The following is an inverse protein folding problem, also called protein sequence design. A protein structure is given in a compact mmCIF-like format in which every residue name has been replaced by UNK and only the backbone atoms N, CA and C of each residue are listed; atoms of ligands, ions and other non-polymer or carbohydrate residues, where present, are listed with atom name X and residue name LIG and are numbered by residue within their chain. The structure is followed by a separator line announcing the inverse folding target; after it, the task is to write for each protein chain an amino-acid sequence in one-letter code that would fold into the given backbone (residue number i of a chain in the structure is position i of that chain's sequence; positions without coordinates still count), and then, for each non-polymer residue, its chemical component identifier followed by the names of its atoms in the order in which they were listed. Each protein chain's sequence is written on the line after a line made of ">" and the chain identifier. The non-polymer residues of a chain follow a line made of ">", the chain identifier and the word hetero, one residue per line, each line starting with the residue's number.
data_IF_414081490887
#
_entry.id   IF_414081490887
#
_cell.length_a   1.000
_cell.length_b   1.000
_cell.length_c   1.000
_cell.angle_alpha   90.00
_cell.angle_beta   90.00
_cell.angle_gamma   90.00
#
_symmetry.space_group_name_H-M   'P 1'
#
loop_
_entity.id
_entity.type
_entity.pdbx_description
1 polymer ?
#
# COMPACT_ATOMS: atom_id res chain seq x y z
N UNK A 1 -5.27 -13.99 -0.20
CA UNK A 1 -6.52 -12.71 -0.14
C UNK A 1 -6.16 -11.89 1.28
N UNK A 2 -5.82 -10.90 0.59
CA UNK A 2 -5.48 -9.48 1.89
C UNK A 2 -6.83 -9.55 2.48
N UNK A 3 -7.24 -9.34 3.60
CA UNK A 3 -8.96 -8.96 4.02
C UNK A 3 -9.14 -7.60 4.39
N UNK A 4 -9.50 -7.13 3.65
CA UNK A 4 -10.07 -5.65 3.86
C UNK A 4 -11.11 -5.61 4.67
N UNK A 5 -10.92 -4.69 6.07
CA UNK A 5 -12.22 -5.05 7.33
C UNK A 5 -12.74 -3.29 7.09
N UNK A 6 -14.48 -3.32 7.50
CA UNK A 6 -14.59 -2.45 7.87
C UNK A 6 -14.86 -1.93 9.01
N UNK A 7 -14.00 -0.86 9.59
CA UNK A 7 -13.89 -0.74 10.88
C UNK A 7 -14.63 0.92 11.20
N UNK A 8 -15.63 0.87 12.41
CA UNK A 8 -16.27 1.92 12.74
C UNK A 8 -14.95 2.53 13.73
N UNK A 9 -14.61 3.43 13.32
CA UNK A 9 -13.89 3.96 14.66
C UNK A 9 -15.26 5.38 15.29
N UNK A 10 -15.14 5.30 16.82
CA UNK A 10 -15.62 5.66 17.80
C UNK A 10 -16.16 7.70 17.48
N UNK A 11 -15.09 7.89 16.74
CA UNK A 11 -15.04 9.45 16.33
C UNK A 11 -15.15 9.75 14.90
N UNK A 12 -15.42 8.34 14.20
CA UNK A 12 -15.61 8.81 12.73
C UNK A 12 -17.17 8.06 11.91
N UNK A 13 -18.21 8.86 11.65
CA UNK A 13 -19.48 8.48 11.31
C UNK A 13 -19.34 7.60 10.10
N UNK A 14 -18.09 7.14 9.47
CA UNK A 14 -18.41 7.04 8.80
C UNK A 14 -16.97 5.44 9.08
N UNK A 15 -17.51 4.57 8.55
CA UNK A 15 -17.10 3.11 8.93
C UNK A 15 -15.52 3.29 7.90
N UNK A 16 -14.40 2.87 8.30
CA UNK A 16 -13.04 3.21 7.36
C UNK A 16 -12.72 1.78 7.05
N UNK A 17 -12.14 1.69 5.82
CA UNK A 17 -11.53 -0.15 5.26
C UNK A 17 -10.23 0.24 6.22
N UNK A 18 -9.63 -1.53 6.61
CA UNK A 18 -8.29 -1.38 7.07
C UNK A 18 -7.97 -2.27 6.17
N UNK A 19 -6.87 -2.42 5.79
CA UNK A 19 -6.31 -3.78 5.22
C UNK A 19 -5.74 -4.94 6.67
N UNK A 20 -6.24 -5.78 6.36
CA UNK A 20 -5.94 -6.68 7.38
C UNK A 20 -4.68 -7.77 6.77
N UNK A 21 -3.01 -7.60 7.37
CA UNK A 21 -2.58 -8.37 6.58
C UNK A 21 -2.06 -10.05 7.67
N UNK A 22 -2.16 -11.07 6.94
CA UNK A 22 -1.95 -12.33 7.95
C UNK A 22 -0.25 -12.85 7.42
N UNK A 23 0.40 -12.89 8.29
CA UNK A 23 1.38 -13.64 8.14
C UNK A 23 1.66 -14.87 7.73
N UNK A 24 0.93 -15.61 7.46
CA UNK A 24 0.80 -17.04 7.36
C UNK A 24 1.19 -16.92 5.41
N UNK A 25 0.90 -16.12 4.83
CA UNK A 25 1.18 -16.03 3.18
C UNK A 25 2.26 -15.95 3.00
N UNK A 26 2.71 -17.25 2.00
CA UNK A 26 3.57 -17.59 1.73
C UNK A 26 4.35 -16.85 0.48
N UNK A 27 3.52 -15.55 0.24
CA UNK A 27 4.07 -14.75 -0.94
C UNK A 27 5.31 -13.82 0.17
N UNK A 28 6.97 -13.82 -0.52
CA UNK A 28 7.86 -13.19 0.51
C UNK A 28 7.91 -11.60 -0.69
N UNK A 29 7.26 -11.79 -1.86
CA UNK A 29 7.04 -10.53 -2.37
C UNK A 29 6.26 -9.37 -1.96
N UNK A 30 5.21 -9.70 -1.52
CA UNK A 30 4.34 -9.11 -0.65
C UNK A 30 4.58 -8.86 0.49
N UNK A 31 5.21 -9.82 1.22
CA UNK A 31 6.02 -9.45 2.68
C UNK A 31 6.72 -8.02 2.68
N UNK A 32 7.58 -8.20 1.32
CA UNK A 32 8.77 -7.24 1.51
C UNK A 32 8.08 -6.07 1.07
N UNK A 33 6.85 -5.69 0.08
CA UNK A 33 5.89 -5.08 -0.32
C UNK A 33 5.68 -4.24 1.23
N UNK A 34 5.01 -5.12 1.85
CA UNK A 34 4.22 -4.63 3.26
C UNK A 34 5.54 -4.07 4.26
N UNK A 35 6.35 -4.60 4.28
CA UNK A 35 7.69 -4.40 5.50
C UNK A 35 8.00 -3.21 5.05
N UNK A 36 8.29 -2.83 3.66
CA UNK A 36 8.65 -1.67 3.03
C UNK A 36 7.62 0.00 3.22
N UNK A 37 6.34 -0.50 3.08
CA UNK A 37 5.48 0.35 2.90
C UNK A 37 5.29 0.94 4.47
N UNK A 38 5.12 -0.35 4.78
CA UNK A 38 5.05 0.11 6.72
C UNK A 38 6.22 0.51 7.50
N UNK A 39 7.52 0.78 6.86
CA UNK A 39 8.92 0.77 7.76
C UNK A 39 8.62 2.19 7.66
N UNK A 40 8.89 2.38 9.04
CA UNK A 40 8.88 4.16 9.82
C UNK A 40 9.81 5.06 9.26
N UNK A 41 10.77 4.50 8.08
CA UNK A 41 12.31 4.99 7.52
C UNK A 41 11.91 5.35 6.27
N UNK A 42 10.43 5.48 5.68
CA UNK A 42 10.35 6.28 4.25
C UNK A 42 9.03 5.85 4.14
N UNK A 43 7.81 7.36 4.29
CA UNK A 43 6.88 7.47 4.18
C UNK A 43 6.33 7.75 2.86
N UNK A 44 7.25 7.89 1.76
CA UNK A 44 7.08 7.91 0.36
C UNK A 44 5.51 7.07 -0.40
N UNK A 45 5.90 5.64 0.06
CA UNK A 45 4.69 5.23 -0.28
C UNK A 45 3.23 5.75 -0.02
N UNK A 46 3.01 6.01 1.57
CA UNK A 46 2.08 7.03 2.19
C UNK A 46 1.50 7.97 1.51
N UNK A 47 2.47 8.98 1.27
CA UNK A 47 2.52 10.33 0.66
C UNK A 47 1.81 10.07 -0.47
N UNK A 48 2.33 8.88 -1.53
CA UNK A 48 1.74 8.72 -2.82
C UNK A 48 0.73 8.24 -3.05
N UNK A 49 0.07 7.23 -2.15
CA UNK A 49 -1.33 6.95 -1.73
C UNK A 49 -1.70 7.95 -1.86
N UNK A 50 -1.32 8.63 -0.61
CA UNK A 50 -2.67 10.19 -0.15
C UNK A 50 -2.63 11.23 -1.53
N UNK A 51 -1.70 11.45 -2.42
CA UNK A 51 -2.28 12.04 -3.53
C UNK A 51 -2.71 11.42 -4.67
N UNK A 52 -2.72 9.95 -4.52
CA UNK A 52 -3.29 9.32 -5.58
C UNK A 52 -4.73 9.22 -5.18
N UNK A 53 -5.43 9.52 -3.26
CA UNK A 53 -6.61 9.27 -2.91
C UNK A 53 -7.29 10.73 -3.10
N UNK A 54 -6.54 11.53 -2.80
CA UNK A 54 -7.01 13.18 -3.16
C UNK A 54 -7.74 13.20 -4.57
N UNK A 55 -6.60 12.93 -5.90
CA UNK A 55 -6.63 13.50 -6.76
C UNK A 55 -8.33 12.87 -7.70
N UNK A 56 -8.04 11.53 -7.53
CA UNK A 56 -9.27 11.07 -8.17
C UNK A 56 -9.01 10.30 -9.39
N UNK A 57 -7.66 10.61 -9.83
CA UNK A 57 -7.39 10.48 -11.10
C UNK A 57 -5.95 9.47 -11.39
N UNK A 58 -6.20 8.85 -12.82
CA UNK A 58 -4.65 8.11 -13.01
C UNK A 58 -3.71 9.37 -13.00
N UNK A 59 -2.37 9.11 -12.40
CA UNK A 59 -1.01 10.09 -12.77
C UNK A 59 -0.47 9.48 -13.27
N UNK A 60 0.75 9.78 -13.69
CA UNK A 60 1.97 9.43 -14.58
C UNK A 60 3.11 9.30 -13.00
N UNK A 61 3.84 8.60 -13.23
CA UNK A 61 4.85 7.77 -12.22
C UNK A 61 5.92 9.52 -11.74
N UNK A 62 5.98 10.41 -13.02
CA UNK A 62 6.72 11.81 -13.03
C UNK A 62 6.04 12.88 -12.40
N UNK A 63 4.55 12.94 -12.87
CA UNK A 63 3.87 13.76 -12.10
C UNK A 63 3.96 13.21 -10.72
N UNK A 64 3.90 12.08 -10.01
CA UNK A 64 3.68 11.80 -8.85
C UNK A 64 4.97 12.54 -8.26
N UNK A 65 6.23 12.12 -8.88
CA UNK A 65 7.75 12.89 -8.54
C UNK A 65 7.91 13.79 -8.14
N UNK A 66 7.27 14.59 -9.35
CA UNK A 66 7.25 16.18 -8.98
C UNK A 66 6.30 16.77 -7.69
N UNK A 67 4.82 15.73 -7.46
CA UNK A 67 4.39 16.09 -6.10
C UNK A 67 4.71 15.76 -4.92
N UNK A 68 5.22 14.65 -4.85
CA UNK A 68 6.11 14.27 -3.67
C UNK A 68 7.30 14.58 -3.56
N UNK A 69 8.22 15.53 -3.86
CA UNK A 69 9.39 15.99 -4.43
C UNK A 69 10.29 14.72 -3.78
N UNK A 70 10.39 13.88 -4.95
CA UNK A 70 11.03 12.75 -4.50
C UNK A 70 11.57 12.04 -5.94
N UNK A 71 12.71 11.26 -5.77
CA UNK A 71 13.43 10.85 -7.17
C UNK A 71 12.49 9.93 -7.93
N UNK A 72 12.47 9.98 -9.15
CA UNK A 72 11.52 9.02 -9.73
C UNK A 72 11.91 7.52 -9.45
N UNK A 73 13.03 7.25 -9.47
CA UNK A 73 13.20 5.78 -8.96
C UNK A 73 12.53 5.22 -7.91
N UNK A 74 13.12 6.21 -6.55
CA UNK A 74 12.20 5.79 -5.70
C UNK A 74 10.73 5.88 -5.68
N UNK A 75 10.00 7.10 -5.91
CA UNK A 75 8.60 6.58 -6.52
C UNK A 75 8.27 5.34 -7.01
N UNK A 76 9.21 5.10 -8.33
CA UNK A 76 8.55 3.74 -9.28
C UNK A 76 8.82 2.62 -8.06
N UNK A 77 9.74 2.50 -7.11
CA UNK A 77 10.01 1.44 -5.90
C UNK A 77 8.97 1.43 -5.16
N UNK A 78 8.22 2.55 -4.98
CA UNK A 78 7.13 2.32 -3.90
C UNK A 78 5.54 2.32 -4.33
N UNK A 79 5.49 2.64 -5.86
CA UNK A 79 4.53 2.46 -6.46
C UNK A 79 4.38 0.81 -6.50
N UNK A 80 5.27 0.40 -7.01
CA UNK A 80 5.44 -0.95 -7.19
C UNK A 80 5.28 -1.42 -6.14
N UNK A 81 5.92 -1.26 -4.74
CA UNK A 81 5.45 -1.81 -3.33
C UNK A 81 3.74 -1.80 -2.96
N UNK A 82 3.61 -0.56 -3.73
CA UNK A 82 1.87 -0.23 -3.21
C UNK A 82 1.17 -1.19 -4.19
N UNK A 83 1.37 -1.79 -5.30
CA UNK A 83 1.08 -2.63 -6.18
C UNK A 83 1.31 -4.26 -5.99
N UNK A 84 2.32 -4.21 -5.74
CA UNK A 84 2.27 -5.96 -4.73
C UNK A 84 1.30 -6.03 -3.38
N UNK A 85 1.18 -4.87 -2.92
CA UNK A 85 -0.08 -5.00 -1.80
C UNK A 85 -1.52 -4.83 -2.34
N UNK A 86 -1.59 -4.81 -3.74
CA UNK A 86 -2.94 -4.30 -3.97
C UNK A 86 -3.87 -3.01 -3.71
N UNK A 87 -3.21 -2.29 -3.56
CA UNK A 87 -3.78 -0.84 -3.57
C UNK A 87 -3.81 0.08 -4.37
N UNK A 88 -3.07 -0.05 -5.21
CA UNK A 88 -3.18 0.78 -6.53
C UNK A 88 -3.21 0.04 -7.95
N UNK A 89 -3.51 0.32 -9.00
CA UNK A 89 -3.48 -0.14 -10.06
C UNK A 89 -2.54 0.26 -11.13
N UNK A 90 -1.73 -0.26 -12.17
CA UNK A 90 -1.09 0.26 -13.23
C UNK A 90 -1.75 -0.02 -14.40
N UNK A 91 -1.96 1.29 -15.09
CA UNK A 91 -1.74 1.28 -16.48
C UNK A 91 -0.34 1.30 -17.53
N UNK A 92 -0.71 0.65 -18.16
CA UNK A 92 0.90 1.13 -19.66
C UNK A 92 0.39 1.29 -20.67
N UNK A 93 1.19 2.69 -20.52
CA UNK A 93 0.90 3.28 -21.52
C UNK A 93 2.28 3.08 -22.61
N UNK A 94 2.02 2.59 -24.32
CA UNK A 94 3.06 2.53 -25.01
C UNK A 94 3.25 3.79 -25.88
N UNK A 95 3.96 4.41 -26.15
CA UNK A 95 4.14 5.54 -27.35
C UNK A 95 5.88 5.53 -27.96
N UNK A 96 5.33 4.91 -29.10
CA UNK A 96 6.75 4.25 -29.78
C UNK A 96 7.66 3.54 -29.48
N UNK A 97 8.92 4.07 -28.34
CA UNK A 97 9.63 3.19 -27.49
C UNK A 97 9.76 3.53 -26.58
N UNK A 98 8.67 4.45 -26.31
CA UNK A 98 8.38 5.08 -24.45
C UNK A 98 7.32 4.22 -23.90
N UNK A 99 7.67 3.86 -22.46
CA UNK A 99 7.00 2.95 -21.73
C UNK A 99 6.66 4.14 -20.56
N UNK A 100 5.10 4.45 -20.59
CA UNK A 100 4.92 5.07 -19.10
C UNK A 100 3.80 4.59 -18.45
N UNK A 101 4.19 4.55 -16.97
CA UNK A 101 2.98 3.97 -15.93
C UNK A 101 1.84 5.32 -15.44
N UNK A 102 0.84 4.98 -15.34
CA UNK A 102 -0.26 5.84 -15.11
C UNK A 102 -0.75 4.97 -13.89
N UNK A 103 -0.91 5.29 -12.37
CA UNK A 103 -1.10 4.59 -11.13
C UNK A 103 -2.12 5.53 -10.94
N UNK A 104 -3.52 4.13 -10.48
CA UNK A 104 -5.13 5.24 -9.73
C UNK A 104 -4.74 4.09 -8.67
N UNK A 105 -5.49 4.16 -7.63
CA UNK A 105 -6.47 3.52 -6.10
C UNK A 105 -7.05 2.36 -6.89
N UNK A 106 -6.66 1.71 -6.40
CA UNK A 106 -7.64 0.16 -6.69
C UNK A 106 -8.09 -0.15 -5.07
N UNK A 107 -8.17 -0.25 -3.96
CA UNK A 107 -8.64 -0.17 -3.02
C UNK A 107 -8.17 0.79 -1.64
N UNK A 108 -9.54 1.38 -1.52
CA UNK A 108 -9.62 2.44 -0.58
C UNK A 108 -9.34 2.26 1.00
N UNK A 109 -8.06 2.48 1.32
CA UNK A 109 -7.80 1.99 2.92
C UNK A 109 -7.25 3.01 3.14
N UNK A 110 -7.88 3.48 4.99
CA UNK A 110 -7.55 4.56 5.68
C UNK A 110 -5.85 4.14 6.77
N UNK A 111 -6.11 2.74 6.23
CA UNK A 111 -4.95 2.51 7.28
C UNK A 111 -4.45 0.86 7.25
N UNK A 112 -3.12 0.01 7.52
CA UNK A 112 -2.90 -1.33 7.37
C UNK A 112 -2.60 -1.60 8.49
N UNK A 113 -3.05 -2.52 9.23
CA UNK A 113 -2.83 -3.27 10.45
C UNK A 113 -2.11 -4.90 9.71
N UNK A 114 -0.66 -4.84 10.70
CA UNK A 114 -0.66 -6.44 10.31
C UNK A 114 -1.24 -7.38 11.77
N UNK A 115 -1.69 -8.49 11.12
CA UNK A 115 -1.35 -9.67 12.48
C UNK A 115 -0.26 -10.56 12.65
N UNK A 116 -0.07 -10.84 13.95
CA UNK A 116 1.01 -11.64 13.83
C UNK A 116 0.20 -12.31 13.86
N UNK A 117 1.08 -14.13 13.53
CA UNK A 117 0.27 -15.51 13.42
C UNK A 117 -0.10 -15.85 15.27
N UNK A 118 -1.30 -16.67 15.38
CA UNK A 118 -1.76 -17.07 16.58
C UNK A 118 -0.67 -18.06 17.28
N UNK A 119 -0.02 -18.68 16.47
CA UNK A 119 1.54 -19.43 16.82
C UNK A 119 2.34 -18.45 17.27
N UNK A 120 2.66 -17.45 16.97
CA UNK A 120 3.83 -16.60 17.82
C UNK A 120 3.40 -16.10 18.99
N UNK A 121 1.85 -15.88 18.98
CA UNK A 121 1.54 -15.28 20.20
C UNK A 121 1.67 -16.93 21.64
N UNK A 122 1.21 -17.79 20.91
CA UNK A 122 1.31 -18.93 22.11
C UNK A 122 2.54 -19.41 22.01
N UNK A 123 3.63 -19.20 21.34
CA UNK A 123 4.88 -19.44 21.41
C UNK A 123 5.89 -18.39 22.40
N UNK A 124 5.71 -17.27 22.79
CA UNK A 124 5.66 -16.13 23.46
C UNK A 124 4.95 -15.53 24.40
N UNK A 125 3.68 -16.66 24.66
CA UNK A 125 2.77 -16.52 25.84
C UNK A 125 1.82 -17.47 25.99
N UNK A 126 2.10 -18.41 26.64
CA UNK A 126 1.71 -19.39 26.59
C UNK A 126 0.08 -19.37 27.72
N UNK A 127 -0.63 -19.06 26.99
CA UNK A 127 -2.34 -18.69 27.50
C UNK A 127 -2.12 -20.27 28.46
N UNK A 128 -2.46 -20.02 29.79
CA UNK A 128 -2.65 -21.10 30.99
C UNK A 128 -4.27 -21.66 30.97
#
# INVERSE_FOLDING_TARGET
>A
MHIEEKVKISKIDKPINIMVVDETIEDWRFWKACNRVLSRQNDLALRLYAVLLERKVQISSRDLASLVDSPLYSVRQALADLYEIDLVTRERLERGHMTFDNWSVKTRVLGILRLIPKKYFQESYPIE
#
